data_IF_668650729279
#
_entry.id   IF_668650729279
#
_cell.length_a   1.000
_cell.length_b   1.000
_cell.length_c   1.000
_cell.angle_alpha   90.00
_cell.angle_beta   90.00
_cell.angle_gamma   90.00
#
_symmetry.space_group_name_H-M   'P 1'
#
loop_
_entity.id
_entity.type
_entity.pdbx_description
1 polymer ?
#
# COMPACT_ATOMS: atom_id res chain seq x y z
N UNK A 1 -42.24 -20.92 -14.11
CA UNK A 1 -41.40 -21.44 -13.67
C UNK A 1 -40.33 -22.13 -14.56
N UNK A 2 -40.26 -22.75 -15.42
CA UNK A 2 -39.41 -23.67 -16.52
C UNK A 2 -38.06 -21.91 -17.06
N UNK A 3 -38.79 -21.03 -17.05
CA UNK A 3 -37.98 -19.66 -17.67
C UNK A 3 -36.97 -19.25 -16.68
N UNK A 4 -36.66 -19.47 -15.23
CA UNK A 4 -35.93 -19.08 -14.14
C UNK A 4 -35.09 -20.75 -14.08
N UNK A 5 -35.43 -21.26 -14.11
CA UNK A 5 -34.58 -22.45 -14.03
C UNK A 5 -33.65 -22.53 -15.11
N UNK A 6 -34.14 -21.72 -16.55
CA UNK A 6 -33.27 -21.97 -17.41
C UNK A 6 -31.56 -21.14 -17.28
N UNK A 7 -32.48 -19.93 -16.35
CA UNK A 7 -30.89 -18.81 -16.12
C UNK A 7 -30.05 -19.12 -15.37
N UNK A 8 -30.72 -19.78 -14.25
CA UNK A 8 -30.35 -20.60 -13.47
C UNK A 8 -29.09 -21.48 -13.60
N UNK A 9 -29.21 -22.25 -14.61
CA UNK A 9 -28.42 -23.14 -15.11
C UNK A 9 -27.35 -22.81 -16.29
N UNK A 10 -27.95 -21.37 -16.22
CA UNK A 10 -26.56 -20.53 -17.68
C UNK A 10 -25.65 -19.86 -16.58
N UNK A 11 -26.20 -19.43 -15.37
CA UNK A 11 -25.42 -18.96 -14.13
C UNK A 11 -24.25 -19.74 -13.90
N UNK A 12 -24.83 -21.50 -13.47
CA UNK A 12 -23.72 -22.09 -13.26
C UNK A 12 -22.84 -22.56 -13.95
N UNK A 13 -23.11 -22.32 -15.43
CA UNK A 13 -22.53 -22.38 -16.32
C UNK A 13 -21.30 -21.30 -16.99
N UNK A 14 -21.75 -20.12 -16.13
CA UNK A 14 -20.60 -19.01 -16.10
C UNK A 14 -19.43 -19.19 -14.98
N UNK A 15 -19.48 -20.14 -14.35
CA UNK A 15 -18.46 -19.67 -12.88
C UNK A 15 -17.54 -21.24 -12.61
N UNK A 16 -17.24 -21.73 -14.11
CA UNK A 16 -16.23 -22.63 -14.53
C UNK A 16 -15.42 -22.14 -15.34
N UNK A 17 -14.61 -21.09 -15.37
CA UNK A 17 -13.84 -20.48 -16.04
C UNK A 17 -12.66 -20.97 -14.96
N UNK A 18 -12.30 -22.01 -15.71
CA UNK A 18 -10.88 -22.79 -15.46
C UNK A 18 -9.67 -21.92 -15.21
N UNK A 19 -8.95 -21.38 -14.39
CA UNK A 19 -8.31 -20.80 -14.41
C UNK A 19 -7.15 -21.48 -15.18
N UNK A 20 -7.03 -21.34 -16.34
CA UNK A 20 -5.75 -21.31 -16.94
C UNK A 20 -4.37 -21.07 -15.98
N UNK A 21 -3.23 -21.85 -15.59
CA UNK A 21 -2.34 -21.62 -15.27
C UNK A 21 -1.28 -20.90 -15.95
N UNK A 22 -1.72 -19.81 -16.35
CA UNK A 22 -0.61 -18.83 -16.20
C UNK A 22 -0.11 -19.07 -15.93
N UNK A 23 1.35 -19.33 -16.33
CA UNK A 23 2.80 -19.57 -15.86
C UNK A 23 2.72 -17.68 -15.09
N UNK A 24 2.43 -17.71 -13.92
CA UNK A 24 2.70 -16.33 -12.79
C UNK A 24 4.19 -15.81 -13.37
N UNK A 25 5.09 -16.71 -12.96
CA UNK A 25 6.75 -15.67 -13.15
C UNK A 25 6.60 -15.71 -14.70
N UNK A 26 7.45 -14.43 -15.24
CA UNK A 26 8.29 -14.37 -16.69
C UNK A 26 9.35 -13.78 -16.07
N UNK A 27 10.02 -14.91 -17.04
CA UNK A 27 11.51 -14.91 -17.44
C UNK A 27 12.10 -13.47 -17.95
N UNK A 28 12.64 -12.93 -17.32
CA UNK A 28 12.70 -11.36 -17.15
C UNK A 28 14.30 -11.35 -18.07
N UNK A 29 15.45 -11.70 -17.53
CA UNK A 29 17.10 -11.72 -18.04
C UNK A 29 17.85 -12.87 -17.39
N UNK A 30 18.94 -13.38 -17.87
CA UNK A 30 19.79 -14.27 -17.94
C UNK A 30 19.88 -15.63 -18.20
N UNK A 31 20.52 -16.57 -17.67
CA UNK A 31 20.25 -17.87 -17.93
C UNK A 31 18.89 -18.98 -17.57
N UNK A 32 18.29 -19.11 -18.61
CA UNK A 32 16.72 -19.63 -17.92
C UNK A 32 17.10 -20.92 -17.72
N UNK A 33 17.92 -21.92 -18.41
CA UNK A 33 18.40 -23.15 -17.89
C UNK A 33 19.08 -23.56 -16.43
N UNK A 34 19.23 -21.90 -15.83
CA UNK A 34 20.20 -22.03 -14.05
C UNK A 34 19.30 -22.56 -13.17
N UNK A 35 19.64 -23.29 -12.58
CA UNK A 35 18.97 -23.60 -11.26
C UNK A 35 18.85 -22.46 -10.22
N UNK A 36 19.28 -21.20 -10.38
CA UNK A 36 19.70 -20.77 -9.28
C UNK A 36 18.94 -19.26 -9.91
N UNK A 37 18.19 -19.18 -9.45
CA UNK A 37 17.10 -18.20 -9.54
C UNK A 37 17.03 -17.26 -8.92
N UNK A 38 17.02 -15.76 -9.54
CA UNK A 38 16.21 -14.73 -8.43
C UNK A 38 15.10 -14.11 -8.76
N UNK A 39 14.21 -13.77 -7.72
CA UNK A 39 12.72 -13.51 -8.03
C UNK A 39 12.70 -11.63 -8.11
N UNK A 40 11.97 -11.23 -8.93
CA UNK A 40 11.30 -9.86 -8.93
C UNK A 40 10.34 -9.87 -8.40
N UNK A 41 10.06 -9.22 -7.67
CA UNK A 41 8.41 -8.81 -7.27
C UNK A 41 8.52 -6.58 -7.33
N UNK A 42 7.50 -6.51 -8.18
CA UNK A 42 7.19 -4.92 -8.02
C UNK A 42 5.65 -4.66 -7.49
N UNK A 43 6.45 -3.94 -6.44
CA UNK A 43 5.14 -3.71 -5.71
C UNK A 43 4.94 -1.66 -6.13
N UNK A 44 3.23 -1.59 -6.07
CA UNK A 44 3.50 -0.19 -6.57
C UNK A 44 2.25 0.36 -5.46
N UNK A 45 2.25 1.70 -5.35
CA UNK A 45 1.04 2.53 -4.22
C UNK A 45 0.96 2.10 -3.00
N UNK A 46 -0.08 2.12 -2.55
CA UNK A 46 -0.50 2.42 -0.87
C UNK A 46 -0.45 0.92 -0.70
N UNK A 47 0.04 0.38 0.62
CA UNK A 47 -0.25 0.03 1.27
C UNK A 47 -1.26 -0.82 2.11
N UNK A 48 -2.22 -1.87 1.89
CA UNK A 48 -4.15 -1.89 2.31
C UNK A 48 -3.90 -3.02 2.64
N UNK A 49 -5.12 -3.38 3.40
CA UNK A 49 -5.88 -4.67 3.64
C UNK A 49 -7.02 -4.52 2.69
N UNK A 50 -7.07 -5.76 1.78
CA UNK A 50 -8.34 -6.63 1.25
C UNK A 50 -9.20 -6.20 1.54
N UNK A 51 -10.39 -4.95 1.22
CA UNK A 51 -11.53 -5.28 1.72
C UNK A 51 -12.37 -6.41 1.99
N UNK A 52 -12.82 -7.04 2.83
CA UNK A 52 -13.92 -8.22 2.99
C UNK A 52 -14.96 -8.15 2.11
N UNK A 53 -15.43 -8.65 1.50
CA UNK A 53 -17.03 -8.26 0.51
C UNK A 53 -16.58 -7.07 -0.41
N UNK A 54 -15.77 -6.48 -0.60
CA UNK A 54 -15.54 -5.33 -2.03
C UNK A 54 -16.01 -5.85 -3.31
N UNK A 55 -17.50 -5.21 -3.39
CA UNK A 55 -17.71 -5.47 -4.84
C UNK A 55 -16.23 -4.50 -5.60
N UNK A 56 -15.77 -5.13 -6.78
CA UNK A 56 -14.82 -4.68 -7.22
C UNK A 56 -15.24 -3.52 -8.20
N UNK A 57 -14.71 -1.99 -7.39
CA UNK A 57 -15.53 -0.56 -7.72
C UNK A 57 -14.46 -0.55 -9.09
N UNK A 58 -14.39 -0.99 -9.97
CA UNK A 58 -14.23 -0.89 -11.16
C UNK A 58 -13.81 0.85 -11.82
N UNK A 59 -14.09 1.19 -11.04
CA UNK A 59 -13.84 2.95 -11.47
C UNK A 59 -13.01 3.60 -10.69
N UNK A 60 -11.88 2.74 -10.47
CA UNK A 60 -10.68 2.90 -9.72
C UNK A 60 -9.73 2.21 -10.69
N UNK A 61 -9.99 1.34 -11.26
CA UNK A 61 -8.71 0.66 -12.13
C UNK A 61 -7.64 0.86 -12.90
N UNK A 62 -7.19 2.48 -12.20
CA UNK A 62 -5.81 2.71 -13.23
C UNK A 62 -4.92 3.00 -11.33
N UNK A 63 -5.76 2.85 -10.35
CA UNK A 63 -4.79 2.97 -9.23
C UNK A 63 -4.09 1.85 -8.47
N UNK A 64 -2.57 1.57 -8.72
CA UNK A 64 -2.08 0.61 -7.94
C UNK A 64 -2.08 0.25 -6.85
N UNK A 65 -2.44 -0.94 -6.17
CA UNK A 65 -2.63 -1.08 -4.61
C UNK A 65 -1.91 -1.89 -3.80
N UNK A 66 -0.64 -1.96 -3.13
CA UNK A 66 -0.36 -3.24 -2.64
C UNK A 66 -1.21 -3.97 -1.39
N UNK A 67 -1.58 -5.19 -1.92
CA UNK A 67 -2.84 -6.12 -1.25
C UNK A 67 -2.22 -6.74 -0.55
N UNK A 68 -1.46 -6.48 0.79
CA UNK A 68 -1.23 -7.46 1.52
C UNK A 68 -1.43 -8.92 1.43
N UNK A 69 -2.87 -9.12 1.19
CA UNK A 69 -3.20 -10.59 1.08
C UNK A 69 -2.87 -11.39 -0.30
N UNK A 70 -2.64 -10.51 -1.23
CA UNK A 70 -2.52 -11.15 -2.37
C UNK A 70 -0.40 -11.39 -2.70
N UNK A 71 0.14 -10.57 -1.95
CA UNK A 71 1.53 -10.13 -1.69
C UNK A 71 2.10 -11.79 -0.64
N UNK A 72 1.36 -12.31 0.21
CA UNK A 72 1.35 -13.43 0.95
C UNK A 72 1.07 -14.52 -0.02
N UNK A 73 -0.31 -14.70 -0.74
CA UNK A 73 -0.05 -15.43 -1.61
C UNK A 73 0.84 -15.81 -2.25
N UNK A 74 1.71 -14.56 -3.34
CA UNK A 74 2.93 -14.47 -4.28
C UNK A 74 4.13 -14.52 -3.12
N UNK A 75 4.28 -14.72 -2.15
CA UNK A 75 4.99 -15.50 -1.71
C UNK A 75 4.84 -16.74 -1.19
N UNK A 76 3.90 -17.39 -1.15
CA UNK A 76 3.61 -18.79 -1.33
C UNK A 76 4.27 -19.51 -2.55
N UNK A 77 3.50 -18.97 -3.73
CA UNK A 77 4.14 -19.57 -5.02
C UNK A 77 5.62 -19.37 -4.79
N UNK A 78 6.15 -18.56 -4.77
CA UNK A 78 7.66 -18.17 -4.64
C UNK A 78 8.41 -19.07 -4.46
N UNK A 79 7.98 -19.41 -3.03
CA UNK A 79 8.96 -20.58 -2.48
C UNK A 79 8.81 -21.77 -2.90
N UNK A 80 7.83 -22.18 -3.80
CA UNK A 80 7.50 -23.63 -4.35
C UNK A 80 8.81 -23.53 -5.56
N UNK A 81 9.37 -21.93 -5.99
CA UNK A 81 10.46 -22.04 -7.07
C UNK A 81 12.32 -21.90 -6.26
N UNK A 82 11.73 -22.26 -4.51
CA UNK A 82 12.83 -22.39 -4.06
C UNK A 82 14.41 -21.20 -4.49
N UNK A 83 13.81 -19.85 -4.70
CA UNK A 83 14.79 -19.03 -5.12
C UNK A 83 16.28 -18.48 -4.24
N UNK A 84 17.10 -18.37 -5.07
CA UNK A 84 18.71 -18.01 -4.42
C UNK A 84 18.18 -16.98 -3.72
N UNK A 85 17.74 -15.81 -4.35
CA UNK A 85 17.29 -14.51 -3.52
C UNK A 85 15.67 -14.09 -3.87
N UNK A 86 15.37 -12.95 -3.10
CA UNK A 86 14.77 -12.31 -4.29
C UNK A 86 14.93 -10.53 -3.41
N UNK A 87 14.68 -9.66 -5.04
CA UNK A 87 14.53 -8.49 -4.75
C UNK A 87 13.25 -8.18 -5.20
N UNK A 88 12.93 -7.17 -4.40
CA UNK A 88 11.52 -6.76 -4.04
C UNK A 88 12.01 -4.83 -4.77
N UNK A 89 11.43 -4.38 -5.83
CA UNK A 89 10.83 -3.28 -6.37
C UNK A 89 9.77 -2.58 -6.11
N UNK A 90 10.09 -1.78 -4.68
CA UNK A 90 9.12 -0.77 -4.29
C UNK A 90 8.82 0.76 -4.26
N UNK A 91 7.78 0.82 -5.05
CA UNK A 91 7.59 2.79 -4.68
C UNK A 91 5.90 2.62 -4.00
N UNK A 92 6.12 3.07 -2.96
CA UNK A 92 5.18 3.48 -1.61
C UNK A 92 5.24 4.61 -1.23
N UNK A 93 3.77 5.01 -0.91
CA UNK A 93 3.58 6.29 -0.12
C UNK A 93 3.77 5.93 1.56
N UNK A 94 3.18 4.57 1.47
CA UNK A 94 3.03 3.75 2.95
C UNK A 94 1.32 3.43 2.92
N UNK A 95 1.04 3.51 4.08
CA UNK A 95 -0.30 3.21 4.17
C UNK A 95 -1.27 2.72 5.23
N UNK A 96 -1.91 1.90 5.63
CA UNK A 96 -2.43 1.28 7.08
C UNK A 96 -1.21 0.97 8.25
N UNK A 97 -1.22 0.93 9.30
CA UNK A 97 -0.38 0.65 10.38
C UNK A 97 -0.52 -1.25 10.58
N UNK A 98 -1.85 -1.22 10.21
CA UNK A 98 -2.33 -3.04 10.20
C UNK A 98 -1.86 -3.16 8.58
N UNK A 99 -1.82 -3.20 7.81
CA UNK A 99 -1.38 -3.56 6.25
C UNK A 99 0.22 -3.45 6.63
N UNK A 100 0.85 -2.62 6.75
CA UNK A 100 2.40 -2.34 6.66
C UNK A 100 3.22 -2.95 7.94
N UNK A 101 2.57 -3.73 9.11
CA UNK A 101 2.98 -4.66 9.96
C UNK A 101 2.84 -5.73 9.58
N UNK A 102 1.61 -6.19 8.93
CA UNK A 102 1.41 -7.19 8.12
C UNK A 102 1.98 -7.69 6.84
N UNK A 103 2.65 -6.30 6.13
CA UNK A 103 3.79 -7.29 4.70
C UNK A 103 5.07 -7.17 5.58
N UNK A 104 5.30 -6.37 6.25
CA UNK A 104 6.45 -6.59 7.36
C UNK A 104 6.83 -7.88 7.95
N UNK A 105 5.68 -8.27 8.70
CA UNK A 105 5.95 -9.44 8.97
C UNK A 105 5.95 -10.66 7.87
N UNK A 106 5.46 -10.92 6.82
CA UNK A 106 5.17 -11.51 5.83
C UNK A 106 6.49 -11.68 4.99
N UNK A 107 7.23 -10.59 4.68
CA UNK A 107 8.61 -10.77 4.36
C UNK A 107 9.66 -11.01 5.71
N UNK A 108 9.78 -10.81 6.80
CA UNK A 108 10.42 -11.52 7.56
C UNK A 108 10.64 -12.74 8.09
N UNK A 109 9.41 -13.27 8.15
CA UNK A 109 8.98 -14.61 8.39
C UNK A 109 9.35 -15.37 7.35
N UNK A 110 9.32 -15.02 5.78
CA UNK A 110 9.31 -15.86 4.71
C UNK A 110 11.04 -15.91 4.80
N UNK A 111 11.72 -14.43 5.08
CA UNK A 111 13.28 -14.41 4.84
C UNK A 111 14.05 -15.96 5.59
N UNK A 112 13.35 -16.02 7.50
CA UNK A 112 13.83 -16.08 8.20
C UNK A 112 13.49 -18.10 7.85
N UNK A 113 12.20 -18.07 7.71
CA UNK A 113 11.90 -19.70 7.53
C UNK A 113 12.40 -20.31 5.87
N UNK A 114 12.90 -19.99 4.90
CA UNK A 114 13.25 -20.20 3.97
C UNK A 114 14.68 -19.86 3.65
N UNK A 115 15.30 -19.40 4.33
CA UNK A 115 16.60 -18.85 4.64
C UNK A 115 17.10 -17.97 3.12
N UNK A 116 16.07 -17.35 2.98
CA UNK A 116 16.44 -16.46 1.48
C UNK A 116 16.99 -15.37 1.75
N UNK A 117 17.71 -14.91 1.36
CA UNK A 117 18.08 -13.41 1.06
C UNK A 117 17.25 -12.21 0.16
N UNK A 118 16.77 -11.56 1.00
CA UNK A 118 15.69 -10.24 0.35
C UNK A 118 16.48 -8.83 0.62
N UNK A 119 16.38 -8.47 -0.86
CA UNK A 119 16.79 -6.90 -1.53
C UNK A 119 15.57 -6.01 -1.44
N UNK A 120 15.12 -5.03 -0.89
CA UNK A 120 14.56 -4.05 -1.40
C UNK A 120 15.10 -3.12 -2.34
N UNK A 121 14.41 -2.64 -3.61
CA UNK A 121 14.51 -1.31 -3.79
C UNK A 121 13.46 -0.31 -4.16
N UNK A 122 13.70 0.74 -4.33
CA UNK A 122 13.13 1.92 -4.76
C UNK A 122 13.84 2.39 -5.58
N UNK A 123 13.14 3.21 -6.50
CA UNK A 123 13.29 4.02 -7.54
C UNK A 123 12.57 5.25 -7.68
N UNK A 124 11.95 5.63 -7.11
CA UNK A 124 11.08 7.16 -7.07
C UNK A 124 10.86 7.00 -5.12
N UNK A 125 10.08 6.22 -4.21
CA UNK A 125 9.26 6.81 -2.98
C UNK A 125 8.99 5.54 -2.84
N UNK A 126 9.70 5.67 -1.16
CA UNK A 126 9.88 4.71 0.09
C UNK A 126 9.87 5.65 1.12
N UNK A 127 7.95 5.63 1.41
CA UNK A 127 7.98 6.55 2.60
C UNK A 127 6.80 5.56 3.45
N UNK A 128 6.96 6.45 4.98
CA UNK A 128 6.24 5.98 5.83
C UNK A 128 5.67 4.22 5.83
N UNK A 129 4.78 3.51 5.71
CA UNK A 129 4.63 2.27 6.14
C UNK A 129 5.52 1.83 5.19
N UNK A 130 5.79 2.28 4.01
CA UNK A 130 6.82 1.38 2.73
C UNK A 130 7.87 1.51 3.31
N UNK A 131 8.55 2.47 3.70
CA UNK A 131 10.11 2.53 4.61
C UNK A 131 9.93 1.31 5.79
N UNK A 132 9.05 1.40 6.48
CA UNK A 132 8.84 0.41 7.32
C UNK A 132 8.78 -1.22 7.24
N UNK A 133 8.22 -1.10 6.16
CA UNK A 133 7.67 -2.54 5.49
C UNK A 133 9.34 -3.05 5.09
N UNK A 134 10.50 -1.90 4.32
CA UNK A 134 11.27 -1.95 3.81
C UNK A 134 12.78 -2.91 5.11
N UNK A 135 12.39 -2.51 6.26
CA UNK A 135 12.97 -2.77 7.37
C UNK A 135 13.38 -4.37 7.38
N UNK A 136 12.46 -4.95 6.87
CA UNK A 136 12.25 -6.36 6.83
C UNK A 136 13.42 -7.03 5.86
N UNK A 137 13.73 -6.67 4.82
CA UNK A 137 14.66 -6.90 4.58
C UNK A 137 15.89 -6.84 4.70
N UNK A 138 17.20 -7.88 4.15
CA UNK A 138 18.21 -7.60 3.87
C UNK A 138 19.24 -6.24 3.97
N UNK A 139 18.66 -6.20 2.70
CA UNK A 139 19.31 -4.45 2.23
C UNK A 139 18.80 -3.42 1.62
N UNK A 140 18.15 -2.21 2.01
CA UNK A 140 18.13 -1.31 1.05
C UNK A 140 18.54 -1.02 -0.20
N UNK A 141 18.28 -0.97 -1.24
CA UNK A 141 18.85 0.30 -2.39
C UNK A 141 17.97 1.03 -2.76
N UNK A 142 18.61 2.47 -3.22
CA UNK A 142 17.58 3.33 -3.93
C UNK A 142 18.29 3.85 -5.10
N UNK A 143 17.86 4.17 -6.03
CA UNK A 143 17.88 5.51 -6.97
C UNK A 143 18.43 6.58 -6.57
N UNK A 144 19.03 7.57 -7.46
CA UNK A 144 19.13 8.24 -7.56
C UNK A 144 17.93 9.65 -7.38
N UNK A 145 17.84 10.05 -6.57
CA UNK A 145 16.57 11.12 -6.37
C UNK A 145 15.28 10.39 -5.95
N UNK A 146 15.27 9.21 -5.33
CA UNK A 146 14.48 8.02 -4.89
C UNK A 146 14.29 9.42 -2.87
N UNK A 147 12.75 9.33 -3.04
CA UNK A 147 12.69 10.35 -1.60
C UNK A 147 11.67 9.02 -0.66
N UNK A 148 13.17 9.13 0.40
CA UNK A 148 13.19 8.25 1.31
C UNK A 148 12.68 9.24 2.74
N UNK A 149 11.60 8.54 3.72
CA UNK A 149 11.32 9.09 4.95
C UNK A 149 9.86 9.08 5.03
N UNK A 150 9.21 10.43 5.89
CA UNK A 150 8.00 10.58 6.36
C UNK A 150 7.39 9.76 7.35
N UNK A 151 8.62 9.36 8.27
CA UNK A 151 8.88 8.36 9.23
C UNK A 151 7.22 8.98 10.69
N UNK A 152 6.60 7.93 11.15
CA UNK A 152 5.82 8.46 11.79
C UNK A 152 4.19 7.63 11.32
N UNK A 153 3.31 8.04 12.00
CA UNK A 153 1.65 8.10 12.23
C UNK A 153 1.25 9.24 12.00
N UNK A 154 0.22 9.12 11.36
CA UNK A 154 -0.91 10.20 11.08
C UNK A 154 -2.20 9.65 11.50
N UNK A 155 -2.91 10.32 12.59
CA UNK A 155 -4.35 9.37 13.06
C UNK A 155 -5.04 10.66 12.10
N UNK A 156 -6.33 10.50 12.06
CA UNK A 156 -7.15 11.32 11.77
C UNK A 156 -7.38 13.38 12.74
N UNK A 157 -7.64 14.28 11.81
CA UNK A 157 -7.73 15.81 11.58
C UNK A 157 -8.96 15.54 12.79
N UNK A 158 -8.83 16.21 14.12
CA UNK A 158 -9.92 16.52 15.25
C UNK A 158 -9.91 18.12 14.80
N UNK A 159 -11.34 18.36 13.60
CA UNK A 159 -12.15 19.64 13.57
C UNK A 159 -12.73 20.20 14.63
N UNK A 160 -12.32 21.55 15.27
CA UNK A 160 -13.64 22.05 16.51
C UNK A 160 -13.97 22.94 15.92
N UNK A 161 -15.16 23.02 15.87
CA UNK A 161 -16.49 24.61 16.10
C UNK A 161 -16.37 25.45 16.38
N UNK A 162 -15.67 26.71 16.84
CA UNK A 162 -15.64 27.14 18.28
C UNK A 162 -17.14 28.25 18.28
N UNK A 163 -17.59 28.07 19.17
CA UNK A 163 -19.20 28.61 19.08
C UNK A 163 -19.96 28.50 17.53
N UNK A 164 -20.70 27.92 17.26
CA UNK A 164 -21.21 27.46 15.71
C UNK A 164 -22.26 28.21 16.21
N UNK A 165 -22.80 29.17 14.96
CA UNK A 165 -23.79 29.61 15.01
C UNK A 165 -24.94 29.18 13.78
N UNK A 166 -24.34 28.95 12.70
CA UNK A 166 -25.11 28.67 11.56
C UNK A 166 -24.43 27.30 11.50
N UNK A 167 -25.48 26.00 10.98
CA UNK A 167 -25.52 24.66 10.55
C UNK A 167 -26.26 24.73 9.10
N UNK A 168 -25.52 24.62 8.06
CA UNK A 168 -26.27 24.75 6.71
C UNK A 168 -26.12 23.57 5.70
N UNK A 169 -27.05 22.25 5.67
CA UNK A 169 -26.42 20.99 4.83
C UNK A 169 -27.16 21.52 3.08
N UNK A 170 -26.18 21.08 2.41
CA UNK A 170 -26.82 21.14 0.81
C UNK A 170 -26.55 19.69 0.15
N UNK A 171 -26.96 19.81 -1.27
CA UNK A 171 -26.63 18.70 -1.93
C UNK A 171 -24.76 18.65 -2.17
N UNK A 172 -24.16 19.70 -2.50
CA UNK A 172 -22.74 20.09 -2.33
C UNK A 172 -22.22 19.73 -0.38
N UNK A 173 -22.42 19.96 0.28
CA UNK A 173 -21.89 19.56 1.30
C UNK A 173 -22.62 20.10 2.69
N UNK A 174 -21.60 20.55 3.55
CA UNK A 174 -22.01 21.09 4.73
C UNK A 174 -21.30 22.52 5.06
N UNK A 175 -22.03 23.50 5.07
CA UNK A 175 -21.64 25.04 5.79
C UNK A 175 -21.84 25.20 6.93
N UNK A 176 -20.68 25.49 7.76
CA UNK A 176 -20.66 25.61 9.47
C UNK A 176 -20.25 27.14 9.35
N UNK A 177 -20.92 27.78 10.29
CA UNK A 177 -20.50 29.46 10.20
C UNK A 177 -20.22 29.29 12.20
N UNK A 178 -18.92 29.50 12.18
CA UNK A 178 -18.56 30.04 13.75
C UNK A 178 -18.29 31.44 14.15
N UNK A 179 -18.72 31.82 15.25
CA UNK A 179 -18.23 32.65 15.92
C UNK A 179 -16.65 33.39 16.01
N UNK A 180 -16.45 32.24 17.08
CA UNK A 180 -15.21 31.97 17.28
C UNK A 180 -13.98 31.60 16.15
N UNK A 181 -14.34 30.76 15.48
CA UNK A 181 -13.89 30.43 14.27
C UNK A 181 -13.20 29.18 14.04
N UNK A 182 -12.57 28.54 13.94
CA UNK A 182 -12.15 26.89 13.74
C UNK A 182 -11.25 26.38 13.82
N UNK A 183 -11.01 25.21 14.33
CA UNK A 183 -9.49 24.78 15.49
C UNK A 183 -9.42 23.30 14.79
N UNK A 184 -8.64 23.15 14.19
CA UNK A 184 -7.84 21.75 13.64
C UNK A 184 -7.11 21.43 14.71
N UNK A 185 -7.18 19.96 15.70
CA UNK A 185 -5.73 19.52 16.28
C UNK A 185 -5.51 18.08 15.13
N UNK A 186 -4.29 18.14 14.57
CA UNK A 186 -3.37 16.82 14.29
C UNK A 186 -2.77 15.66 15.07
N UNK A 187 -3.44 14.46 14.74
CA UNK A 187 -3.27 13.97 15.36
C UNK A 187 -1.60 13.08 14.84
N UNK A 188 -0.70 13.36 15.38
CA UNK A 188 0.65 12.93 14.53
C UNK A 188 1.09 12.56 15.69
N UNK A 189 2.42 11.32 15.52
CA UNK A 189 3.73 11.20 15.84
C UNK A 189 4.27 11.19 14.83
N UNK A 190 5.78 11.48 14.93
CA UNK A 190 6.96 12.01 14.30
C UNK A 190 7.23 13.13 14.08
N UNK A 191 8.64 13.23 13.78
CA UNK A 191 9.08 14.37 13.30
C UNK A 191 8.70 14.92 11.58
N UNK A 192 7.58 16.02 11.89
CA UNK A 192 7.63 16.54 10.70
C UNK A 192 6.55 16.02 9.31
N UNK A 193 5.95 15.21 10.51
CA UNK A 193 4.61 14.58 9.73
C UNK A 193 3.84 14.86 9.22
N UNK A 194 3.83 16.01 9.20
CA UNK A 194 2.35 16.72 9.07
C UNK A 194 3.12 18.14 8.08
N UNK A 195 4.16 17.74 7.45
CA UNK A 195 4.87 18.90 6.68
C UNK A 195 3.35 19.00 5.58
N UNK A 196 3.92 20.51 5.28
CA UNK A 196 3.02 21.25 3.80
C UNK A 196 1.39 21.50 4.64
N UNK A 197 1.49 21.71 6.34
CA UNK A 197 0.48 21.80 6.93
C UNK A 197 -0.43 23.04 6.70
N UNK A 198 -1.14 23.15 6.13
CA UNK A 198 -1.81 24.97 5.84
C UNK A 198 -2.33 25.45 6.92
N UNK A 199 -2.93 24.73 8.47
CA UNK A 199 -3.61 25.26 9.40
C UNK A 199 -2.30 26.05 10.85
N UNK A 200 -0.65 25.66 10.38
CA UNK A 200 0.17 26.34 11.24
C UNK A 200 1.34 26.70 10.46
N UNK A 201 2.09 27.33 11.06
CA UNK A 201 3.19 28.08 10.18
C UNK A 201 4.69 26.84 10.18
N UNK A 202 5.26 26.98 9.03
CA UNK A 202 6.21 26.00 9.19
C UNK A 202 7.57 26.18 10.04
N UNK A 203 7.93 25.70 10.77
CA UNK A 203 9.28 25.53 11.40
C UNK A 203 10.14 25.50 10.37
N UNK A 204 12.09 26.12 11.24
CA UNK A 204 12.20 26.91 10.69
C UNK A 204 13.34 25.73 9.71
N UNK A 205 13.50 24.66 10.89
CA UNK A 205 14.26 23.11 10.34
C UNK A 205 13.31 22.86 8.78
N UNK A 206 11.86 23.05 8.94
CA UNK A 206 11.12 22.21 7.91
C UNK A 206 11.56 22.94 6.54
N UNK A 207 11.75 24.64 6.71
CA UNK A 207 11.92 25.27 5.68
C UNK A 207 13.37 24.82 5.08
N UNK A 208 13.98 24.83 5.94
CA UNK A 208 15.63 24.77 5.71
C UNK A 208 15.75 23.11 5.00
N UNK A 209 15.18 22.23 5.86
CA UNK A 209 15.44 21.02 5.15
C UNK A 209 14.41 20.64 3.29
N UNK A 210 13.90 21.68 2.69
CA UNK A 210 13.31 22.05 1.50
C UNK A 210 14.45 22.69 0.24
N UNK A 211 15.60 22.87 0.83
CA UNK A 211 16.57 23.77 0.06
C UNK A 211 17.82 23.41 -0.11
#
# INVERSE_FOLDING_TARGET
FILLGLLISNLESFSSTERTNINKFIFKEGDNTSQNNIVLIELRGPILNKPSGAIEFSLIDNIEVIYVSEFVKDLEEIKLQNPKGIVISIDSPGGSVSATYNLYNAIEKFKINNKTKIFLHTDELLASGGYWAALSSDKIYASYGAMIGSIGVRGPDWIYYDNPISISTGILGQTIETKDGIKKYNTIAGRSKDLFNSFRMPTKKEVESLQ
#
